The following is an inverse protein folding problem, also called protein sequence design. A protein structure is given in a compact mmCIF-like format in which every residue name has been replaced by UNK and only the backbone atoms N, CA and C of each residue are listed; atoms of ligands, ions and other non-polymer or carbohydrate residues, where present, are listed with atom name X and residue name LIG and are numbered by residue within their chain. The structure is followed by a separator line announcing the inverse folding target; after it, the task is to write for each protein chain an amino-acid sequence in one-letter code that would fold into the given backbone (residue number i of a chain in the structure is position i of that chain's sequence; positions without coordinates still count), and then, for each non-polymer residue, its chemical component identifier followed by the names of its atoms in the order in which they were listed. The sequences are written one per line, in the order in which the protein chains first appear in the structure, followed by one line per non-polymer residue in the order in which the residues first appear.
data_IF_047426637914
#
_entry.id   IF_047426637914
#
_cell.length_a   1.000
_cell.length_b   1.000
_cell.length_c   1.000
_cell.angle_alpha   90.00
_cell.angle_beta   90.00
_cell.angle_gamma   90.00
#
_symmetry.space_group_name_H-M   'P 1'
#
loop_
_entity.id
_entity.type
_entity.pdbx_description
1 polymer ?
#
# COMPACT_ATOMS: atom_id res chain seq x y z
N UNK A 1 21.52 5.57 14.98
CA UNK A 1 19.53 5.77 15.05
C UNK A 1 19.60 4.46 14.14
N UNK A 2 18.48 3.48 14.67
CA UNK A 2 17.83 2.45 13.94
C UNK A 2 17.32 3.24 12.47
N UNK A 3 17.37 2.00 11.45
CA UNK A 3 16.86 2.29 10.31
C UNK A 3 15.58 1.24 9.72
N UNK A 4 14.19 1.70 10.02
CA UNK A 4 12.97 1.22 9.51
C UNK A 4 12.60 0.75 8.03
N UNK A 5 12.49 -0.66 8.13
CA UNK A 5 12.06 -1.22 6.47
C UNK A 5 10.57 -1.46 7.06
N UNK A 6 9.54 -0.98 6.17
CA UNK A 6 7.94 -1.56 6.19
C UNK A 6 7.64 -2.55 5.15
N UNK A 7 7.02 -3.85 5.30
CA UNK A 7 6.51 -4.82 4.11
C UNK A 7 5.12 -5.21 4.36
N UNK A 8 4.24 -4.31 3.38
CA UNK A 8 3.16 -4.12 3.22
C UNK A 8 2.29 -5.98 2.52
N UNK A 9 1.63 -6.12 3.45
CA UNK A 9 0.91 -7.47 2.90
C UNK A 9 -0.61 -7.42 2.51
N UNK A 10 -1.46 -7.11 0.95
CA UNK A 10 -2.84 -6.92 1.13
C UNK A 10 -3.79 -8.19 1.40
N UNK A 11 -4.62 -8.07 2.31
CA UNK A 11 -5.04 -8.98 3.21
C UNK A 11 -6.56 -9.58 2.29
N UNK A 12 -7.15 -8.52 1.97
CA UNK A 12 -8.82 -8.65 1.37
C UNK A 12 -8.97 -7.24 0.39
N UNK A 13 -9.46 -6.93 -0.18
CA UNK A 13 -10.43 -5.86 -1.17
C UNK A 13 -11.87 -5.68 -1.44
N UNK A 14 -12.47 -5.03 -1.17
CA UNK A 14 -13.67 -4.85 -1.68
C UNK A 14 -14.38 -3.81 -1.69
N UNK A 15 -15.36 -3.34 -2.55
CA UNK A 15 -15.71 -1.96 -2.92
C UNK A 15 -16.33 -1.35 -2.31
N UNK A 16 -16.42 -0.15 -1.70
CA UNK A 16 -17.03 0.64 -0.52
C UNK A 16 -18.70 0.64 -0.82
N UNK A 17 -19.30 0.59 0.58
CA UNK A 17 -20.70 0.62 0.00
C UNK A 17 -21.42 1.95 -0.40
N UNK A 18 -20.52 3.35 0.29
CA UNK A 18 -21.24 4.27 0.46
C UNK A 18 -20.16 5.60 -0.57
N UNK A 19 -19.76 5.15 -1.50
CA UNK A 19 -18.89 5.79 -2.26
C UNK A 19 -18.38 4.57 -3.48
N UNK A 20 -19.33 4.92 -4.40
CA UNK A 20 -19.28 3.96 -5.63
C UNK A 20 -17.63 4.39 -6.33
N UNK A 21 -17.13 5.31 -5.97
CA UNK A 21 -15.88 5.25 -6.94
C UNK A 21 -14.55 5.26 -6.22
N UNK A 22 -14.56 4.71 -4.73
CA UNK A 22 -13.88 3.76 -4.30
C UNK A 22 -13.54 2.54 -3.58
N UNK A 23 -12.98 1.79 -4.00
CA UNK A 23 -12.33 0.17 -2.63
C UNK A 23 -12.00 0.66 -1.64
N UNK A 24 -12.06 -0.22 -0.13
CA UNK A 24 -11.24 -0.68 1.08
C UNK A 24 -10.59 -1.43 0.86
N UNK A 25 -9.26 -1.62 1.00
CA UNK A 25 -7.88 -2.38 0.72
C UNK A 25 -7.46 -2.72 1.90
N UNK A 26 -7.64 -3.89 2.56
CA UNK A 26 -7.31 -4.41 3.79
C UNK A 26 -5.69 -4.46 3.98
N UNK A 27 -5.19 -4.38 4.45
CA UNK A 27 -3.26 -4.44 4.61
C UNK A 27 -2.86 -4.72 5.91
N UNK A 28 -2.05 -5.74 5.83
CA UNK A 28 -1.22 -5.95 7.36
C UNK A 28 0.12 -4.82 6.41
N UNK A 29 0.80 -3.91 7.88
CA UNK A 29 2.26 -4.10 7.44
C UNK A 29 3.23 -4.16 8.52
N UNK A 30 4.30 -4.67 8.20
CA UNK A 30 5.54 -5.06 9.07
C UNK A 30 6.73 -4.48 9.11
N UNK A 31 7.00 -4.04 10.47
CA UNK A 31 8.26 -2.86 10.54
C UNK A 31 9.75 -3.56 10.91
N UNK A 32 10.61 -3.70 10.29
CA UNK A 32 11.73 -4.60 10.57
C UNK A 32 12.79 -3.64 10.53
N UNK A 33 14.00 -3.51 11.63
CA UNK A 33 15.03 -3.00 11.87
C UNK A 33 16.25 -3.05 10.91
N UNK A 34 17.20 -2.59 10.81
CA UNK A 34 18.15 -2.94 9.78
C UNK A 34 18.97 -4.08 9.64
N UNK A 35 19.02 -4.97 11.24
CA UNK A 35 19.17 -6.73 11.43
C UNK A 35 17.95 -7.25 11.49
N UNK A 36 16.84 -6.63 10.69
CA UNK A 36 15.61 -7.75 10.75
C UNK A 36 14.85 -7.84 11.69
N UNK A 37 15.19 -7.46 12.90
CA UNK A 37 14.10 -7.57 13.90
C UNK A 37 13.21 -6.78 13.79
N UNK A 38 11.64 -7.63 13.85
CA UNK A 38 10.39 -7.30 13.58
C UNK A 38 9.88 -6.49 14.98
N UNK A 39 9.52 -5.24 14.58
CA UNK A 39 9.62 -3.96 15.71
C UNK A 39 8.27 -3.56 15.85
N UNK A 40 7.44 -3.75 14.67
CA UNK A 40 5.72 -3.23 14.52
C UNK A 40 4.75 -4.10 13.37
N UNK A 41 3.66 -4.29 14.18
CA UNK A 41 2.77 -4.88 13.20
C UNK A 41 1.46 -4.19 13.54
N UNK A 42 0.91 -3.88 12.30
CA UNK A 42 -0.67 -3.04 12.31
C UNK A 42 -1.29 -3.49 10.92
N UNK A 43 -2.17 -3.57 11.42
CA UNK A 43 -3.33 -3.69 10.08
C UNK A 43 -4.43 -2.48 10.06
N UNK A 44 -4.73 -2.17 8.86
CA UNK A 44 -5.42 -0.99 8.84
C UNK A 44 -6.42 -0.97 7.21
N UNK A 45 -7.59 -0.26 7.30
CA UNK A 45 -8.52 -0.02 6.10
C UNK A 45 -8.06 0.94 5.26
N UNK A 46 -7.65 1.18 3.87
CA UNK A 46 -7.17 2.14 3.31
C UNK A 46 -8.46 2.36 2.25
N UNK A 47 -9.06 3.57 1.86
CA UNK A 47 -9.69 3.86 0.83
C UNK A 47 -8.71 4.18 -0.82
N UNK A 48 -8.90 3.41 -1.73
CA UNK A 48 -8.34 3.24 -2.73
C UNK A 48 -9.31 3.82 -4.09
N UNK A 49 -9.07 5.30 -4.83
CA UNK A 49 -9.79 4.93 -5.79
C UNK A 49 -9.77 3.81 -6.97
N UNK A 50 -11.01 3.74 -7.60
CA UNK A 50 -10.93 2.92 -8.87
C UNK A 50 -10.63 2.75 -9.94
N UNK A 51 -10.12 2.07 -10.64
CA UNK A 51 -9.95 2.10 -11.99
C UNK A 51 -10.58 3.03 -12.61
N UNK A 52 -11.96 2.53 -12.53
CA UNK A 52 -12.71 3.65 -13.67
C UNK A 52 -12.71 5.20 -13.13
N UNK A 53 -12.88 5.72 -12.10
CA UNK A 53 -12.93 6.87 -11.49
C UNK A 53 -11.54 7.64 -11.73
N UNK A 54 -10.45 6.88 -11.68
CA UNK A 54 -9.15 7.34 -12.23
C UNK A 54 -8.93 7.82 -13.46
N UNK A 55 -9.26 6.75 -14.80
CA UNK A 55 -9.96 7.05 -15.52
C UNK A 55 -10.69 8.35 -16.08
N UNK A 56 -11.71 8.21 -15.67
CA UNK A 56 -12.39 9.78 -15.89
C UNK A 56 -12.06 10.95 -15.60
N UNK A 57 -11.11 11.14 -14.71
CA UNK A 57 -10.57 12.09 -14.35
C UNK A 57 -9.32 12.63 -15.00
N UNK A 58 -8.83 11.78 -15.97
CA UNK A 58 -7.56 12.05 -16.41
C UNK A 58 -6.41 11.98 -15.29
N UNK A 59 -6.09 11.25 -14.40
CA UNK A 59 -5.14 11.79 -13.84
C UNK A 59 -4.78 10.50 -13.33
N UNK A 60 -3.28 10.28 -13.83
CA UNK A 60 -2.15 8.63 -13.43
C UNK A 60 -2.14 8.71 -11.91
N UNK A 61 -2.62 7.86 -10.89
CA UNK A 61 -2.06 7.42 -9.70
C UNK A 61 -0.27 6.97 -10.33
N UNK A 62 0.60 7.91 -9.36
CA UNK A 62 1.53 7.25 -9.48
C UNK A 62 2.01 6.28 -8.92
N UNK A 63 2.28 5.17 -10.21
CA UNK A 63 2.28 3.79 -9.58
C UNK A 63 3.73 3.65 -8.47
N UNK A 64 3.83 2.86 -8.06
CA UNK A 64 5.04 2.25 -7.31
C UNK A 64 6.41 2.84 -7.92
N UNK A 65 7.15 3.30 -7.78
CA UNK A 65 8.53 3.68 -8.41
C UNK A 65 9.18 2.04 -8.87
N UNK A 66 9.78 2.01 -10.28
CA UNK A 66 10.77 1.07 -10.64
C UNK A 66 11.92 1.08 -9.57
N UNK A 67 11.78 -0.71 -8.69
CA UNK A 67 12.82 -0.52 -7.98
C UNK A 67 13.98 -0.71 -8.92
N UNK A 68 14.93 0.00 -8.75
CA UNK A 68 15.97 -0.17 -9.42
C UNK A 68 17.19 -1.18 -8.19
N UNK A 69 17.49 -2.15 -9.57
CA UNK A 69 18.37 -3.08 -8.98
C UNK A 69 19.78 -2.84 -8.34
N UNK A 70 20.11 -2.16 -7.59
CA UNK A 70 21.34 -2.02 -6.92
C UNK A 70 22.46 -3.52 -7.13
N UNK A 71 23.21 -2.64 -8.33
CA UNK A 71 24.06 -3.23 -8.95
C UNK A 71 25.14 -4.27 -8.04
N UNK A 72 25.69 -5.17 -7.90
CA UNK A 72 26.25 -6.16 -7.35
C UNK A 72 27.95 -5.25 -7.07
#
# INVERSE_FOLDING_TARGET
GDTVYGQTTVLDKWPSKSKNDRGIVHVETKGYKQDGTLVCVFRRKVMVPTETYTKERGGEQPGRPELKEQGK
#
